data_IF_217586335282
#
_entry.id   IF_217586335282
#
_cell.length_a   1.000
_cell.length_b   1.000
_cell.length_c   1.000
_cell.angle_alpha   90.00
_cell.angle_beta   90.00
_cell.angle_gamma   90.00
#
_symmetry.space_group_name_H-M   'P 1'
#
loop_
_entity.id
_entity.type
_entity.pdbx_description
1 polymer ?
#
# COMPACT_ATOMS: atom_id res chain seq x y z
N UNK A 1 -46.75 38.57 64.78
CA UNK A 1 -45.86 37.64 65.42
C UNK A 1 -44.24 36.72 65.20
N UNK A 2 -43.61 37.18 65.70
CA UNK A 2 -42.88 36.73 66.98
C UNK A 2 -41.96 35.47 66.47
N UNK A 3 -40.77 35.16 66.97
CA UNK A 3 -39.92 34.84 67.33
C UNK A 3 -39.75 33.13 67.59
N UNK A 4 -38.53 32.75 67.16
CA UNK A 4 -37.29 32.59 67.99
C UNK A 4 -37.76 31.98 69.32
N UNK A 5 -36.99 30.57 69.66
CA UNK A 5 -35.62 29.85 69.37
C UNK A 5 -35.64 29.09 70.24
N UNK A 6 -34.82 27.99 70.05
CA UNK A 6 -34.06 26.83 70.86
C UNK A 6 -34.66 26.78 72.26
N UNK A 7 -34.34 25.76 72.85
CA UNK A 7 -32.80 24.94 72.98
C UNK A 7 -33.09 23.53 74.31
N UNK A 8 -32.55 22.42 73.93
CA UNK A 8 -31.80 21.35 75.02
C UNK A 8 -30.87 20.72 74.26
N UNK A 9 -29.60 21.29 74.19
CA UNK A 9 -28.57 21.11 74.85
C UNK A 9 -27.97 19.46 75.64
N UNK A 10 -26.99 19.04 75.79
CA UNK A 10 -25.63 18.77 75.63
C UNK A 10 -24.68 17.63 75.39
N UNK A 11 -23.93 17.34 75.42
CA UNK A 11 -22.53 17.72 74.47
C UNK A 11 -21.90 15.74 74.69
N UNK A 12 -21.12 15.80 73.55
CA UNK A 12 -19.84 15.18 73.36
C UNK A 12 -19.20 15.19 72.62
N UNK A 13 -17.89 15.58 72.57
CA UNK A 13 -17.02 15.76 71.45
C UNK A 13 -15.80 14.86 72.64
N UNK A 14 -14.50 14.42 71.67
CA UNK A 14 -13.88 13.93 70.63
C UNK A 14 -13.02 12.54 70.80
N UNK A 15 -12.97 11.54 69.81
CA UNK A 15 -11.84 10.68 69.50
C UNK A 15 -11.90 9.82 68.92
N UNK A 16 -10.68 9.07 67.90
CA UNK A 16 -10.24 9.26 66.36
C UNK A 16 -10.40 7.89 65.54
N UNK A 17 -10.16 8.14 64.03
CA UNK A 17 -9.84 7.16 63.43
C UNK A 17 -10.03 6.01 63.66
N UNK A 18 -10.52 5.19 62.87
CA UNK A 18 -10.45 3.90 62.26
C UNK A 18 -10.62 4.06 60.59
N UNK A 19 -9.22 4.08 60.38
CA UNK A 19 -9.36 3.57 58.87
C UNK A 19 -9.36 2.08 58.72
N UNK A 20 -10.39 1.43 57.97
CA UNK A 20 -10.49 0.15 57.07
C UNK A 20 -11.95 0.04 57.00
N UNK A 21 -12.35 0.56 55.69
CA UNK A 21 -13.33 -0.44 54.62
C UNK A 21 -13.70 0.26 53.82
N UNK A 22 -12.65 -0.53 52.71
CA UNK A 22 -12.84 -0.22 50.90
C UNK A 22 -13.72 -0.23 50.69
N UNK A 23 -14.55 0.51 50.48
CA UNK A 23 -16.12 0.25 49.21
C UNK A 23 -15.63 -0.08 48.32
N UNK A 24 -15.69 -1.80 47.81
CA UNK A 24 -15.69 -2.32 46.71
C UNK A 24 -16.54 -2.08 45.73
N UNK A 25 -16.03 -0.97 45.20
CA UNK A 25 -17.02 -1.01 44.01
C UNK A 25 -17.01 -2.13 42.89
N UNK A 26 -18.03 -2.32 43.14
CA UNK A 26 -18.13 -3.99 41.99
C UNK A 26 -17.64 -3.54 40.73
N UNK A 27 -16.67 -3.60 40.30
CA UNK A 27 -16.27 -3.56 38.58
C UNK A 27 -16.80 -5.06 37.69
N UNK A 28 -18.00 -4.74 37.33
CA UNK A 28 -18.28 -5.55 36.53
C UNK A 28 -17.05 -5.63 35.33
N UNK A 29 -16.66 -6.74 35.10
CA UNK A 29 -16.08 -7.48 34.26
C UNK A 29 -16.56 -6.61 32.70
N UNK A 30 -15.65 -5.86 31.92
CA UNK A 30 -16.37 -5.91 30.92
C UNK A 30 -15.95 -6.98 29.46
N UNK A 31 -15.39 -7.62 29.62
CA UNK A 31 -14.49 -9.16 28.77
C UNK A 31 -13.85 -10.16 29.79
N UNK A 32 -13.93 -11.03 29.50
CA UNK A 32 -12.79 -12.37 29.60
C UNK A 32 -11.65 -12.61 28.57
N UNK A 33 -10.84 -12.35 28.77
CA UNK A 33 -9.70 -12.71 27.82
C UNK A 33 -8.76 -13.77 28.39
N UNK A 34 -8.57 -15.08 27.66
CA UNK A 34 -7.83 -16.21 28.07
C UNK A 34 -8.03 -16.77 29.41
N UNK A 35 -9.72 -16.72 29.41
CA UNK A 35 -10.34 -16.93 31.18
C UNK A 35 -9.96 -16.28 32.26
N UNK A 36 -9.40 -15.04 32.13
CA UNK A 36 -9.03 -14.23 33.00
C UNK A 36 -9.70 -13.00 32.69
N UNK A 37 -10.36 -12.01 34.10
CA UNK A 37 -11.40 -11.22 33.44
C UNK A 37 -10.94 -9.71 33.66
N UNK A 38 -11.33 -9.31 32.67
CA UNK A 38 -10.51 -7.70 31.77
C UNK A 38 -11.56 -6.83 32.60
N UNK A 39 -10.93 -6.07 33.64
CA UNK A 39 -11.77 -4.83 34.35
C UNK A 39 -11.53 -3.47 33.94
N UNK A 40 -10.42 -3.05 33.03
CA UNK A 40 -9.99 -2.28 32.26
C UNK A 40 -9.73 -1.98 30.95
N UNK A 41 -10.13 -1.74 30.03
CA UNK A 41 -9.36 -1.60 29.08
C UNK A 41 -8.12 -0.81 28.69
N UNK A 42 -6.79 -1.78 28.35
CA UNK A 42 -5.89 -1.09 28.01
C UNK A 42 -5.47 0.25 26.87
N UNK A 43 -4.62 1.42 27.51
CA UNK A 43 -4.68 1.95 26.69
C UNK A 43 -3.55 2.03 25.60
N UNK A 44 -2.79 1.21 26.21
CA UNK A 44 -1.65 0.96 25.34
C UNK A 44 -2.06 -0.30 24.39
N UNK A 45 -1.69 0.31 22.76
CA UNK A 45 -2.30 -1.11 21.72
C UNK A 45 -0.78 -1.77 21.69
N UNK A 46 -0.89 -2.89 22.73
CA UNK A 46 0.21 -3.96 22.46
C UNK A 46 0.18 -4.64 21.49
N UNK A 47 0.85 -4.44 20.25
CA UNK A 47 1.11 -4.63 18.67
C UNK A 47 1.99 -5.95 18.78
N UNK A 48 1.72 -6.99 19.24
CA UNK A 48 2.38 -8.35 19.02
C UNK A 48 3.21 -8.05 18.15
N UNK A 49 4.28 -8.66 17.82
CA UNK A 49 5.43 -8.68 16.66
C UNK A 49 5.64 -9.60 16.05
N UNK A 50 4.52 -10.65 15.94
CA UNK A 50 3.92 -11.78 14.80
C UNK A 50 2.85 -10.84 13.72
N UNK A 51 2.25 -9.56 14.33
CA UNK A 51 1.60 -8.58 13.75
C UNK A 51 1.80 -7.87 12.69
N UNK A 52 3.41 -7.85 12.82
CA UNK A 52 3.95 -7.56 11.72
C UNK A 52 4.31 -8.08 10.34
N UNK A 53 3.51 -9.42 10.55
CA UNK A 53 3.82 -10.62 9.57
C UNK A 53 2.95 -10.30 7.93
N UNK A 54 2.29 -9.29 8.21
CA UNK A 54 1.34 -9.00 6.86
C UNK A 54 1.61 -7.52 6.17
N UNK A 55 2.86 -7.29 5.66
CA UNK A 55 3.05 -6.01 5.30
C UNK A 55 3.97 -6.50 3.53
N UNK A 56 3.84 -6.92 3.66
CA UNK A 56 4.93 -7.44 2.30
C UNK A 56 4.36 -7.68 1.06
N UNK A 57 3.20 -8.54 1.12
CA UNK A 57 2.31 -8.17 -0.15
C UNK A 57 1.29 -7.15 -0.27
N UNK A 58 1.42 -6.28 1.06
CA UNK A 58 0.62 -4.87 0.41
C UNK A 58 1.29 -3.41 -0.26
N UNK A 59 2.48 -3.71 -0.34
CA UNK A 59 2.95 -2.42 -1.10
C UNK A 59 2.98 -2.36 -2.53
N UNK A 60 2.69 -2.08 -3.25
CA UNK A 60 2.27 -2.05 -4.66
C UNK A 60 3.82 -1.26 -5.62
N UNK A 61 4.62 -1.41 -4.52
CA UNK A 61 6.32 -1.04 -5.30
C UNK A 61 7.33 -0.30 -3.86
N UNK A 62 8.33 0.11 -4.34
CA UNK A 62 9.13 1.07 -3.45
C UNK A 62 8.98 2.65 -3.13
N UNK A 63 8.29 2.70 -4.18
CA UNK A 63 7.46 4.00 -4.22
C UNK A 63 6.47 4.27 -2.85
N UNK A 64 5.62 3.43 -2.73
CA UNK A 64 4.72 3.63 -1.92
C UNK A 64 4.83 2.90 -0.44
N UNK A 65 5.94 2.33 -0.36
CA UNK A 65 6.87 1.91 0.79
C UNK A 65 7.20 3.06 1.35
N UNK A 66 8.30 3.68 0.51
CA UNK A 66 8.49 5.83 1.22
C UNK A 66 7.41 6.24 1.13
N UNK A 67 6.53 6.43 0.98
CA UNK A 67 5.06 7.54 1.07
C UNK A 67 4.59 6.61 2.12
N UNK A 68 4.77 5.52 2.57
CA UNK A 68 4.13 5.08 3.93
C UNK A 68 5.22 5.42 5.19
N UNK A 69 6.20 5.58 5.10
CA UNK A 69 7.53 5.61 5.96
C UNK A 69 7.68 6.91 6.24
N UNK A 70 7.32 7.81 5.17
CA UNK A 70 7.25 9.56 5.49
C UNK A 70 6.14 10.14 6.42
N UNK A 71 4.75 9.44 5.68
CA UNK A 71 3.76 9.49 6.33
C UNK A 71 3.30 8.99 7.97
N UNK A 72 4.34 7.78 8.12
CA UNK A 72 4.13 7.31 9.78
C UNK A 72 5.20 7.79 10.45
N UNK A 73 5.89 8.84 10.39
CA UNK A 73 6.85 9.93 10.72
C UNK A 73 6.54 11.75 10.58
N UNK A 74 5.26 11.33 10.03
CA UNK A 74 4.88 13.21 9.23
C UNK A 74 5.62 13.87 9.56
N UNK A 75 7.04 13.49 7.95
CA UNK A 75 7.31 14.37 7.17
C UNK A 75 6.75 14.88 6.21
N UNK A 76 8.04 16.19 5.92
CA UNK A 76 7.21 16.88 5.05
C UNK A 76 7.56 16.07 3.42
N UNK A 77 7.04 16.11 2.45
CA UNK A 77 7.48 15.38 1.89
C UNK A 77 8.43 16.35 0.98
N UNK A 78 8.39 17.66 0.75
CA UNK A 78 8.53 18.39 0.26
C UNK A 78 10.47 18.77 0.90
N UNK A 79 10.31 18.48 2.25
CA UNK A 79 11.80 18.07 3.14
C UNK A 79 11.96 16.81 3.54
N UNK A 80 12.75 15.91 3.01
CA UNK A 80 12.28 14.58 3.46
C UNK A 80 13.78 14.14 4.23
N UNK A 81 14.02 14.12 5.89
CA UNK A 81 15.09 13.43 6.30
C UNK A 81 15.95 12.11 5.79
N UNK A 82 16.65 12.69 4.57
CA UNK A 82 17.54 11.41 3.98
C UNK A 82 17.94 10.70 4.71
N UNK A 83 18.72 10.61 6.09
CA UNK A 83 19.51 10.37 6.81
C UNK A 83 18.41 8.56 7.77
N UNK A 84 17.28 9.66 8.28
CA UNK A 84 16.66 8.85 8.82
C UNK A 84 15.69 7.91 8.17
N UNK A 85 14.86 8.26 7.23
CA UNK A 85 14.30 7.68 5.99
C UNK A 85 15.23 6.16 5.11
N UNK A 86 16.51 6.58 4.59
CA UNK A 86 16.85 5.69 4.04
C UNK A 86 17.76 4.60 5.08
N UNK A 87 17.76 4.66 6.51
CA UNK A 87 18.08 3.89 7.60
C UNK A 87 17.09 2.77 7.53
N UNK A 88 15.68 3.73 7.76
CA UNK A 88 14.05 2.81 8.28
C UNK A 88 13.85 1.76 6.74
N UNK A 89 14.06 2.43 5.63
CA UNK A 89 13.92 1.84 4.64
C UNK A 89 14.83 0.52 4.33
N UNK A 90 15.87 0.57 4.61
CA UNK A 90 17.41 -0.58 4.41
C UNK A 90 16.72 -1.38 5.48
N UNK A 91 16.08 -1.13 6.48
CA UNK A 91 16.12 -2.29 7.66
C UNK A 91 14.53 -2.89 6.70
N UNK A 92 13.33 -1.91 6.37
CA UNK A 92 12.49 -3.04 6.08
C UNK A 92 13.04 -3.95 4.43
N UNK A 93 13.63 -3.31 3.99
CA UNK A 93 14.31 -4.10 2.52
C UNK A 93 15.22 -5.20 2.70
N UNK A 94 15.95 -5.63 4.20
CA UNK A 94 16.94 -6.68 4.33
C UNK A 94 15.72 -7.18 5.12
N UNK A 95 14.28 -7.55 5.97
CA UNK A 95 13.47 -8.19 6.27
C UNK A 95 12.54 -8.88 5.17
N UNK A 96 12.66 -8.11 3.88
CA UNK A 96 12.33 -8.44 2.56
C UNK A 96 13.04 -9.67 2.07
N UNK A 97 14.09 -9.41 2.03
CA UNK A 97 15.61 -10.02 1.14
C UNK A 97 15.28 -11.55 2.03
N UNK A 98 15.13 -11.65 3.22
CA UNK A 98 15.09 -12.84 4.09
C UNK A 98 13.73 -13.70 3.56
N UNK A 99 12.61 -13.08 3.12
CA UNK A 99 11.33 -13.62 3.10
C UNK A 99 11.42 -13.99 1.65
N UNK A 100 11.97 -13.33 0.60
CA UNK A 100 11.35 -13.97 -1.32
C UNK A 100 12.71 -12.17 -1.67
N UNK A 101 13.29 -13.21 -2.59
CA UNK A 101 14.68 -12.62 -3.01
C UNK A 101 14.07 -11.91 -4.68
N UNK A 102 13.25 -12.65 -4.75
CA UNK A 102 13.05 -12.50 -6.04
C UNK A 102 11.96 -11.24 -6.60
N UNK A 103 11.35 -10.64 -5.60
CA UNK A 103 10.65 -9.34 -5.58
C UNK A 103 11.51 -8.40 -5.03
N UNK A 104 12.65 -8.77 -5.03
CA UNK A 104 13.66 -7.91 -4.08
C UNK A 104 14.42 -6.52 -4.69
N UNK A 105 13.98 -6.95 -6.45
CA UNK A 105 15.09 -6.48 -7.18
C UNK A 105 14.86 -4.83 -7.35
N UNK A 106 13.85 -4.69 -7.16
CA UNK A 106 12.94 -2.79 -7.14
C UNK A 106 13.24 -2.03 -6.68
N UNK A 107 13.27 -2.78 -4.90
CA UNK A 107 13.78 -2.24 -3.70
C UNK A 107 15.04 -2.14 -3.48
N UNK A 108 15.97 -3.03 -4.33
CA UNK A 108 17.36 -2.86 -3.81
C UNK A 108 17.49 -1.85 -4.42
N UNK A 109 17.60 -1.69 -6.01
CA UNK A 109 17.80 0.06 -7.07
C UNK A 109 17.03 1.10 -5.85
N UNK A 110 16.22 1.02 -5.37
CA UNK A 110 15.60 2.49 -4.64
C UNK A 110 16.71 2.28 -3.38
N UNK A 111 17.14 1.31 -2.90
CA UNK A 111 18.08 0.97 -1.73
C UNK A 111 19.55 2.24 -1.99
N UNK A 112 20.09 1.63 -3.31
CA UNK A 112 20.97 2.19 -3.63
C UNK A 112 20.96 3.71 -3.97
N UNK A 113 19.73 4.36 -4.57
CA UNK A 113 19.54 5.38 -4.81
C UNK A 113 19.53 6.23 -4.04
N UNK A 114 18.71 5.56 -2.40
CA UNK A 114 18.65 6.53 -1.55
C UNK A 114 20.62 6.74 -0.59
N UNK A 115 21.10 5.71 -0.83
CA UNK A 115 22.21 5.59 -0.19
C UNK A 115 23.03 6.48 -1.12
N UNK A 116 22.73 6.59 -2.49
CA UNK A 116 23.71 7.78 -3.44
C UNK A 116 23.01 9.34 -2.92
N UNK A 117 21.88 9.29 -3.02
CA UNK A 117 21.72 10.92 -2.61
C UNK A 117 21.66 11.34 -1.48
N UNK A 118 21.84 10.27 0.00
CA UNK A 118 22.20 10.68 0.98
C UNK A 118 23.56 10.95 1.32
N UNK A 119 24.59 10.05 0.85
CA UNK A 119 25.94 10.46 0.00
C UNK A 119 26.28 11.81 -0.42
N UNK A 120 25.71 12.14 -1.26
CA UNK A 120 25.54 13.40 -2.21
C UNK A 120 24.99 15.01 -0.97
N UNK A 121 24.11 14.40 -0.14
CA UNK A 121 23.75 15.29 0.65
C UNK A 121 25.22 16.21 2.06
N UNK A 122 25.40 14.62 2.44
CA UNK A 122 26.90 14.77 3.51
C UNK A 122 27.98 14.77 2.70
N UNK A 123 28.50 15.61 1.19
CA UNK A 123 29.23 15.74 1.19
C UNK A 123 29.46 17.17 0.83
N UNK A 124 30.48 18.07 0.32
CA UNK A 124 30.44 19.04 0.31
C UNK A 124 30.01 19.55 -1.37
N UNK A 125 29.01 20.80 -1.34
CA UNK A 125 28.69 20.67 -2.73
C UNK A 125 29.83 21.14 -3.50
N UNK A 126 29.91 20.65 -4.49
CA UNK A 126 30.65 20.88 -6.02
C UNK A 126 30.14 22.31 -6.60
N UNK A 127 31.31 23.29 -6.29
CA UNK A 127 31.23 24.46 -7.08
C UNK A 127 31.06 24.07 -8.43
N UNK A 128 30.10 24.71 -9.21
CA UNK A 128 29.64 24.56 -10.37
C UNK A 128 30.41 25.92 -10.93
N UNK A 129 30.83 25.46 -12.31
CA UNK A 129 31.90 26.46 -13.00
C UNK A 129 31.13 27.77 -13.32
N UNK A 130 29.68 27.99 -12.69
CA UNK A 130 28.67 28.83 -13.40
C UNK A 130 28.27 29.96 -12.44
N UNK A 131 28.37 29.52 -11.09
CA UNK A 131 27.70 29.86 -9.73
C UNK A 131 26.72 29.62 -9.26
N UNK A 132 26.21 28.84 -10.31
CA UNK A 132 24.29 28.88 -10.37
C UNK A 132 24.27 27.87 -8.75
N UNK A 133 23.88 27.87 -8.31
CA UNK A 133 23.47 26.74 -6.54
C UNK A 133 22.94 25.32 -7.10
N UNK A 134 24.03 24.28 -6.91
CA UNK A 134 23.93 22.95 -6.64
C UNK A 134 21.95 22.98 -6.40
N UNK A 135 21.90 21.68 -7.60
CA UNK A 135 20.28 21.08 -7.73
C UNK A 135 20.31 20.35 -6.44
N UNK A 136 18.85 20.67 -5.64
CA UNK A 136 19.28 19.40 -4.60
C UNK A 136 19.02 17.89 -4.97
N UNK A 137 19.88 17.10 -4.53
CA UNK A 137 20.23 15.74 -5.15
C UNK A 137 18.78 15.14 -5.05
N UNK A 138 17.65 15.71 -3.83
CA UNK A 138 16.83 14.93 -3.44
C UNK A 138 15.11 14.94 -4.53
N UNK A 139 15.66 16.47 -5.36
CA UNK A 139 14.67 16.77 -6.22
C UNK A 139 13.85 15.77 -6.97
N UNK A 140 14.74 14.77 -7.96
CA UNK A 140 14.04 14.20 -8.78
C UNK A 140 13.22 13.19 -7.83
N UNK A 141 13.33 12.41 -6.53
CA UNK A 141 13.09 11.42 -6.16
C UNK A 141 11.79 12.02 -5.52
N UNK A 142 11.59 13.54 -4.81
CA UNK A 142 10.49 14.11 -4.13
C UNK A 142 9.69 14.32 -5.46
N UNK A 143 9.96 14.76 -6.60
CA UNK A 143 8.88 14.89 -7.82
C UNK A 143 8.22 13.30 -8.01
N UNK A 144 8.90 12.61 -8.25
CA UNK A 144 8.52 11.15 -8.41
C UNK A 144 7.44 10.25 -7.05
N UNK A 145 7.82 10.48 -6.24
CA UNK A 145 6.47 10.01 -5.11
C UNK A 145 5.55 11.22 -5.24
N UNK A 146 5.68 12.63 -5.00
CA UNK A 146 4.19 13.35 -5.51
C UNK A 146 3.62 13.10 -7.11
N UNK A 147 4.13 12.66 -7.73
CA UNK A 147 3.92 11.89 -9.23
C UNK A 147 2.69 10.41 -8.69
N UNK A 148 3.71 9.96 -8.51
CA UNK A 148 3.01 8.94 -7.78
C UNK A 148 1.43 8.58 -6.89
N UNK A 149 2.23 9.17 -5.64
CA UNK A 149 1.02 10.13 -4.80
C UNK A 149 -0.25 10.61 -5.51
N UNK A 150 -0.07 11.22 -6.54
CA UNK A 150 -1.15 12.00 -7.21
C UNK A 150 -1.94 10.77 -7.83
N UNK A 151 -1.15 9.83 -8.58
CA UNK A 151 -1.06 8.73 -9.50
C UNK A 151 -2.32 7.55 -8.51
N UNK A 152 -2.04 7.49 -7.29
CA UNK A 152 -2.41 6.96 -6.23
C UNK A 152 -4.29 7.20 -6.23
N UNK A 153 -4.09 8.57 -5.49
CA UNK A 153 -4.92 9.09 -5.51
C UNK A 153 -6.44 8.99 -6.74
N UNK A 154 -5.96 9.49 -7.98
CA UNK A 154 -6.70 9.01 -9.07
C UNK A 154 -7.34 7.88 -8.99
N UNK A 155 -6.22 6.78 -8.97
CA UNK A 155 -6.82 5.61 -8.88
C UNK A 155 -7.76 5.31 -7.94
N UNK A 156 -7.92 5.69 -7.05
CA UNK A 156 -8.61 5.11 -5.04
C UNK A 156 -10.14 6.13 -6.06
N UNK A 157 -9.89 7.47 -6.56
CA UNK A 157 -10.77 8.09 -6.81
C UNK A 157 -11.65 7.26 -8.16
N UNK A 158 -11.11 6.55 -8.74
CA UNK A 158 -11.45 5.68 -10.02
C UNK A 158 -11.93 4.48 -9.13
N UNK A 159 -11.50 4.05 -8.35
CA UNK A 159 -12.18 2.48 -8.02
C UNK A 159 -13.73 2.43 -7.39
N UNK A 160 -13.44 4.05 -6.80
CA UNK A 160 -14.96 4.55 -6.10
C UNK A 160 -16.16 4.83 -6.91
N UNK A 161 -15.60 4.99 -8.44
CA UNK A 161 -16.79 5.61 -9.53
C UNK A 161 -17.84 3.79 -9.27
N UNK A 162 -18.81 3.68 -8.97
CA UNK A 162 -19.73 3.06 -9.47
C UNK A 162 -19.80 2.15 -10.65
N UNK A 163 -19.11 0.86 -10.47
CA UNK A 163 -19.51 -0.04 -11.59
C UNK A 163 -20.78 -0.62 -11.61
N UNK A 164 -21.01 -0.73 -13.10
CA UNK A 164 -21.66 -1.40 -13.84
C UNK A 164 -21.93 -2.69 -13.53
N UNK A 165 -22.96 -4.07 -12.92
CA UNK A 165 -22.33 -5.18 -12.35
C UNK A 165 -22.03 -5.42 -11.29
N UNK A 166 -21.32 -4.30 -10.79
CA UNK A 166 -20.79 -4.69 -9.40
C UNK A 166 -21.47 -3.68 -8.06
N UNK A 167 -21.60 -2.36 -8.66
CA UNK A 167 -22.43 -1.58 -7.87
C UNK A 167 -23.79 -1.32 -8.14
N UNK A 168 -24.04 -1.45 -9.34
CA UNK A 168 -25.37 -1.00 -10.43
C UNK A 168 -26.12 -2.02 -11.10
N UNK A 169 -26.89 -2.48 -10.95
CA UNK A 169 -27.34 -3.83 -12.09
C UNK A 169 -28.29 -2.63 -12.77
N UNK A 170 -28.62 -2.90 -14.30
CA UNK A 170 -29.04 -2.56 -15.13
C UNK A 170 -29.96 -3.42 -15.67
N UNK A 171 -31.54 -2.63 -15.18
CA UNK A 171 -32.56 -3.35 -15.59
C UNK A 171 -32.74 -3.66 -17.07
N UNK A 172 -32.98 -5.19 -17.01
CA UNK A 172 -33.41 -5.87 -18.52
C UNK A 172 -34.82 -5.65 -18.67
N UNK A 173 -35.73 -5.12 -19.39
CA UNK A 173 -36.97 -5.73 -19.03
C UNK A 173 -36.99 -6.07 -20.61
N UNK A 174 -37.74 -7.28 -20.36
CA UNK A 174 -38.10 -8.01 -21.77
C UNK A 174 -39.33 -7.11 -22.16
N UNK A 175 -39.55 -6.62 -22.79
CA UNK A 175 -40.58 -6.03 -23.86
C UNK A 175 -41.02 -6.76 -24.72
N UNK A 176 -42.03 -7.66 -24.84
CA UNK A 176 -42.84 -8.37 -25.70
C UNK A 176 -43.03 -7.39 -27.01
N UNK A 177 -42.28 -6.86 -27.43
CA UNK A 177 -42.26 -6.18 -28.48
C UNK A 177 -42.88 -6.33 -29.80
N UNK A 178 -43.99 -6.97 -30.29
CA UNK A 178 -44.63 -6.60 -31.15
C UNK A 178 -44.25 -6.33 -32.44
N UNK A 179 -42.48 -5.63 -32.37
CA UNK A 179 -41.92 -4.62 -33.54
C UNK A 179 -41.58 -5.57 -34.38
N UNK A 180 -42.00 -5.52 -35.70
CA UNK A 180 -41.00 -6.15 -36.58
C UNK A 180 -39.35 -5.53 -36.58
N UNK A 181 -38.27 -6.35 -36.70
CA UNK A 181 -37.06 -6.40 -36.85
C UNK A 181 -37.08 -5.48 -37.34
N UNK A 182 -36.49 -4.01 -36.82
CA UNK A 182 -35.99 -2.54 -38.17
C UNK A 182 -34.66 -3.18 -37.90
N UNK A 183 -34.44 -3.84 -39.45
CA UNK A 183 -33.05 -4.24 -39.90
C UNK A 183 -32.63 -2.59 -40.34
N UNK A 184 -30.86 -2.36 -39.94
CA UNK A 184 -30.59 -1.41 -40.14
C UNK A 184 -30.43 -1.21 -41.47
N UNK A 185 -30.11 0.10 -42.08
CA UNK A 185 -29.84 0.04 -43.65
C UNK A 185 -28.84 -0.61 -44.00
N UNK A 186 -28.39 -1.93 -44.59
CA UNK A 186 -26.65 -2.51 -44.82
C UNK A 186 -26.77 -2.00 -46.32
N UNK A 187 -25.58 -1.74 -46.37
CA UNK A 187 -25.08 -1.27 -48.15
C UNK A 187 -24.30 -2.75 -48.14
N UNK A 188 -23.94 -3.43 -49.66
CA UNK A 188 -22.89 -4.63 -49.68
C UNK A 188 -21.54 -4.38 -49.17
N UNK A 189 -21.06 -2.52 -49.06
CA UNK A 189 -20.37 -1.96 -48.99
C UNK A 189 -19.80 -2.77 -47.34
N UNK A 190 -20.55 -2.45 -46.66
CA UNK A 190 -20.19 -2.40 -45.18
C UNK A 190 -20.32 -4.26 -44.86
N UNK A 191 -20.64 -5.06 -45.81
CA UNK A 191 -20.44 -6.12 -45.27
C UNK A 191 -19.09 -6.80 -45.96
N UNK A 192 -18.17 -6.04 -47.26
CA UNK A 192 -17.35 -6.30 -47.67
C UNK A 192 -16.45 -5.62 -46.65
N UNK A 193 -16.40 -4.46 -46.09
CA UNK A 193 -15.53 -4.19 -44.66
C UNK A 193 -15.75 -4.49 -43.48
N UNK A 194 -16.95 -5.53 -42.92
CA UNK A 194 -17.02 -6.20 -42.35
C UNK A 194 -16.08 -7.50 -42.16
N UNK A 195 -15.92 -7.93 -43.40
CA UNK A 195 -15.32 -9.38 -44.09
C UNK A 195 -14.23 -8.87 -43.91
N UNK A 196 -13.62 -7.96 -44.29
CA UNK A 196 -12.25 -7.52 -44.64
C UNK A 196 -11.36 -7.06 -43.28
N UNK A 197 -12.63 -6.65 -42.06
CA UNK A 197 -11.60 -6.97 -41.10
C UNK A 197 -11.49 -8.24 -39.90
N UNK A 198 -12.33 -8.97 -40.35
CA UNK A 198 -12.60 -10.32 -39.87
C UNK A 198 -11.02 -11.21 -40.43
N UNK A 199 -11.33 -11.11 -41.53
CA UNK A 199 -10.00 -11.29 -42.54
C UNK A 199 -8.62 -10.87 -42.12
N UNK A 200 -8.25 -9.68 -41.49
CA UNK A 200 -7.56 -9.15 -41.29
C UNK A 200 -6.70 -9.45 -39.54
N UNK A 201 -8.22 -9.74 -39.01
CA UNK A 201 -7.43 -10.27 -37.27
C UNK A 201 -8.10 -11.80 -37.87
N UNK A 202 -8.30 -12.46 -38.05
CA UNK A 202 -8.02 -14.16 -38.10
C UNK A 202 -6.24 -14.08 -38.78
N UNK A 203 -5.95 -12.96 -39.65
CA UNK A 203 -4.38 -13.27 -40.29
C UNK A 203 -3.59 -12.51 -38.62
N UNK A 204 -3.94 -11.82 -37.55
CA UNK A 204 -2.92 -11.70 -36.32
C UNK A 204 -3.36 -12.75 -35.56
N UNK A 205 -4.09 -13.60 -35.26
CA UNK A 205 -4.62 -14.46 -34.55
C UNK A 205 -3.34 -15.95 -34.96
N UNK A 206 -2.98 -15.66 -36.15
CA UNK A 206 -2.05 -17.03 -36.98
C UNK A 206 -0.65 -16.81 -35.47
N UNK A 207 -1.07 -17.84 -34.65
CA UNK A 207 0.01 -18.36 -33.37
C UNK A 207 1.08 -18.92 -34.87
N UNK A 208 2.32 -18.33 -34.33
CA UNK A 208 3.83 -18.98 -34.63
C UNK A 208 4.25 -19.70 -33.44
N UNK A 209 3.76 -21.36 -34.14
CA UNK A 209 3.97 -22.57 -33.22
C UNK A 209 5.21 -22.56 -33.43
N UNK A 210 6.29 -21.94 -32.26
CA UNK A 210 8.03 -22.16 -32.35
C UNK A 210 8.10 -22.93 -31.61
N UNK A 211 7.49 -24.16 -32.33
CA UNK A 211 8.82 -25.68 -31.88
C UNK A 211 10.05 -25.46 -31.86
N UNK A 212 10.59 -25.53 -30.60
CA UNK A 212 12.11 -26.08 -30.15
C UNK A 212 12.42 -26.86 -31.39
N UNK A 213 13.76 -26.48 -31.91
CA UNK A 213 14.31 -27.84 -32.68
C UNK A 213 14.84 -28.63 -31.28
N UNK A 214 14.67 -30.39 -31.23
CA UNK A 214 15.25 -30.92 -30.26
C UNK A 214 15.93 -31.32 -30.94
N UNK A 215 17.40 -30.46 -30.53
CA UNK A 215 19.07 -30.87 -30.94
C UNK A 215 19.34 -32.27 -30.29
N UNK A 216 19.12 -33.44 -30.87
CA UNK A 216 20.35 -34.53 -30.24
C UNK A 216 20.87 -34.15 -29.62
N UNK A 217 21.50 -34.77 -28.12
CA UNK A 217 22.49 -34.42 -27.23
C UNK A 217 24.36 -34.33 -28.01
N UNK A 218 23.57 -35.76 -29.02
CA UNK A 218 25.20 -35.38 -30.09
C UNK A 218 25.44 -34.68 -30.93
N UNK A 219 24.37 -34.18 -31.60
CA UNK A 219 24.67 -33.00 -32.58
C UNK A 219 24.96 -31.71 -31.20
N UNK A 220 24.45 -31.64 -30.55
CA UNK A 220 24.66 -30.46 -29.58
C UNK A 220 26.60 -30.55 -29.06
N UNK A 221 26.65 -31.91 -28.60
CA UNK A 221 28.12 -32.27 -28.63
C UNK A 221 28.97 -32.10 -29.90
N UNK A 222 28.67 -32.51 -30.71
CA UNK A 222 29.56 -32.36 -31.68
C UNK A 222 30.04 -30.62 -32.27
N UNK A 223 28.66 -29.77 -32.47
CA UNK A 223 29.35 -28.29 -32.11
C UNK A 223 29.92 -27.90 -31.03
N UNK A 224 30.08 -27.99 -30.15
CA UNK A 224 30.79 -27.81 -28.72
C UNK A 224 31.97 -28.24 -28.88
N UNK A 225 32.32 -29.30 -29.72
CA UNK A 225 33.48 -29.89 -30.03
C UNK A 225 34.27 -29.24 -31.21
N UNK A 226 33.18 -28.62 -32.06
CA UNK A 226 33.75 -27.98 -32.92
C UNK A 226 34.35 -26.54 -32.80
N UNK A 227 33.70 -26.03 -31.74
CA UNK A 227 33.78 -24.53 -30.90
C UNK A 227 35.10 -25.18 -30.35
N UNK A 228 35.29 -25.45 -29.39
CA UNK A 228 36.83 -26.08 -28.56
C UNK A 228 37.85 -26.21 -29.65
N UNK A 229 37.76 -27.29 -31.30
CA UNK A 229 38.83 -27.31 -31.75
C UNK A 229 39.34 -26.39 -32.77
N UNK A 230 38.85 -24.99 -32.44
CA UNK A 230 39.49 -23.64 -33.16
C UNK A 230 39.73 -22.89 -32.32
#
# INVERSE_FOLDING_TARGET
MSASVETTTLPESPVPDVPGSPQMIDQVALARLYGEPLFAMPTDLYIPPDALEIFLEAFEGPLDLLLYLIRKQNFNILDIPMAAVTRQYLVYVDEIRTRNLELAAEYLLMAAMLIEIKSRMLLPPKKTAEGREAEDPRAALVRRLLEYEQMKLAAARLNAVPQLGRDVLRAQVFIEQALQPRFPDVNVVDLQDAWRDIVKRAKLIQHHKITREELSVREHMSIVLRRLQG
#
